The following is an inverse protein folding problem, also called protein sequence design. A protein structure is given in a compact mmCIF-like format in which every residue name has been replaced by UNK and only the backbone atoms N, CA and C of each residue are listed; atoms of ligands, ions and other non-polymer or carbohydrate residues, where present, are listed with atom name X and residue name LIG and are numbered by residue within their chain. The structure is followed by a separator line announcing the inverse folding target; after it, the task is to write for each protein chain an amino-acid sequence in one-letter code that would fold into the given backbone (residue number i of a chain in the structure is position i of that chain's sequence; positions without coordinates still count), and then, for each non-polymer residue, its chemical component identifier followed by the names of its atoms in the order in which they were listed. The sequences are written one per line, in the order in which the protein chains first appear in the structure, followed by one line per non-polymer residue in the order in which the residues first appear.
data_IF_894359808742
#
_entry.id   IF_894359808742
#
_cell.length_a   1.000
_cell.length_b   1.000
_cell.length_c   1.000
_cell.angle_alpha   90.00
_cell.angle_beta   90.00
_cell.angle_gamma   90.00
#
_symmetry.space_group_name_H-M   'P 1'
#
loop_
_entity.id
_entity.type
_entity.pdbx_description
1 polymer ?
#
# COMPACT_ATOMS: atom_id res chain seq x y z
N UNK A 1 -33.18 -29.77 14.39
CA UNK A 1 -32.36 -29.30 15.15
C UNK A 1 -32.47 -28.01 14.99
N UNK A 2 -32.87 -27.00 16.23
CA UNK A 2 -32.82 -25.61 15.64
C UNK A 2 -31.46 -24.86 16.31
N UNK A 3 -30.49 -23.99 15.84
CA UNK A 3 -29.72 -22.95 16.90
C UNK A 3 -28.65 -22.28 15.45
N UNK A 4 -29.19 -21.13 15.03
CA UNK A 4 -28.08 -20.22 14.54
C UNK A 4 -28.72 -18.97 14.32
N UNK A 5 -29.28 -17.88 15.25
CA UNK A 5 -29.85 -16.30 15.03
C UNK A 5 -29.06 -15.66 16.54
N UNK A 6 -27.64 -15.85 16.86
CA UNK A 6 -27.69 -14.70 17.78
C UNK A 6 -26.22 -14.40 17.21
N UNK A 7 -26.02 -13.25 16.28
CA UNK A 7 -25.02 -12.52 16.50
C UNK A 7 -25.27 -11.41 14.96
N UNK A 8 -26.29 -10.17 16.28
CA UNK A 8 -26.73 -9.15 15.03
C UNK A 8 -27.30 -8.15 16.31
N UNK A 9 -26.83 -7.99 17.64
CA UNK A 9 -27.58 -7.17 19.10
C UNK A 9 -26.60 -6.45 19.61
N UNK A 10 -25.26 -6.02 19.53
CA UNK A 10 -24.12 -5.42 19.58
C UNK A 10 -23.51 -4.42 18.74
N UNK A 11 -24.30 -3.56 18.45
CA UNK A 11 -23.97 -2.29 17.51
C UNK A 11 -24.55 -0.66 17.82
N UNK A 12 -26.25 -1.42 18.66
CA UNK A 12 -27.18 -0.17 18.64
C UNK A 12 -26.97 0.34 20.31
N UNK A 13 -26.07 0.29 21.06
CA UNK A 13 -26.17 0.75 22.20
C UNK A 13 -25.00 2.12 22.39
N UNK A 14 -24.06 2.52 21.73
CA UNK A 14 -23.22 3.50 21.20
C UNK A 14 -23.14 4.64 20.81
N UNK A 15 -24.33 5.24 20.75
CA UNK A 15 -25.19 6.38 20.36
C UNK A 15 -25.76 7.20 20.39
N UNK A 16 -26.17 6.74 22.07
CA UNK A 16 -26.99 7.71 23.23
C UNK A 16 -26.52 8.24 24.38
N UNK A 17 -25.27 8.28 24.21
CA UNK A 17 -24.62 8.61 25.46
C UNK A 17 -23.57 9.73 25.58
N UNK A 18 -23.67 10.69 24.27
CA UNK A 18 -23.03 12.18 24.07
C UNK A 18 -24.21 13.10 23.84
N UNK A 19 -24.96 13.43 23.76
CA UNK A 19 -26.04 14.63 24.10
C UNK A 19 -26.23 15.05 25.02
N UNK A 20 -25.99 14.74 26.09
CA UNK A 20 -26.25 15.22 27.39
C UNK A 20 -24.81 16.45 28.20
N UNK A 21 -23.99 17.07 27.38
CA UNK A 21 -23.43 17.77 28.30
C UNK A 21 -23.25 19.12 27.60
N UNK A 22 -24.46 19.88 27.22
CA UNK A 22 -24.83 21.28 26.75
C UNK A 22 -25.69 22.20 27.36
N UNK A 23 -25.84 22.11 28.41
CA UNK A 23 -26.38 22.88 29.22
C UNK A 23 -25.42 23.48 30.22
N UNK A 24 -25.24 25.07 30.29
CA UNK A 24 -24.66 25.63 31.53
C UNK A 24 -23.16 26.38 30.88
N UNK A 25 -23.03 26.56 30.30
CA UNK A 25 -22.63 28.30 30.14
C UNK A 25 -23.05 29.42 29.33
N UNK A 26 -24.30 29.92 28.98
CA UNK A 26 -25.01 30.76 28.98
C UNK A 26 -24.28 31.55 29.85
N UNK A 27 -22.93 32.51 29.50
CA UNK A 27 -22.66 33.37 30.60
C UNK A 27 -23.75 34.28 30.72
N UNK A 28 -24.39 34.44 31.97
CA UNK A 28 -25.43 35.82 31.84
C UNK A 28 -24.56 37.23 31.96
N UNK A 29 -24.36 37.21 30.37
CA UNK A 29 -24.40 38.83 30.64
C UNK A 29 -25.01 39.69 31.32
N UNK A 30 -25.21 39.85 32.77
CA UNK A 30 -26.04 40.57 33.53
C UNK A 30 -25.06 41.85 32.65
N UNK A 31 -25.73 42.74 32.06
CA UNK A 31 -25.61 44.12 31.89
C UNK A 31 -25.82 44.38 33.12
N UNK A 32 -25.13 44.27 33.99
CA UNK A 32 -25.20 45.92 34.93
C UNK A 32 -24.87 46.77 34.10
N UNK A 33 -26.26 47.37 34.37
CA UNK A 33 -26.53 48.76 33.48
C UNK A 33 -25.73 50.04 34.62
N UNK A 34 -24.51 50.01 34.32
CA UNK A 34 -24.16 51.06 35.37
C UNK A 34 -25.40 51.96 35.90
N UNK A 35 -25.83 51.96 37.30
CA UNK A 35 -26.57 52.05 37.83
C UNK A 35 -26.73 53.70 37.66
N UNK A 36 -27.66 53.93 36.53
CA UNK A 36 -28.25 55.05 36.41
C UNK A 36 -27.96 56.25 37.54
N UNK A 37 -27.08 57.07 37.69
CA UNK A 37 -26.76 57.98 38.40
C UNK A 37 -28.13 58.77 38.06
N UNK A 38 -29.35 58.83 38.36
CA UNK A 38 -30.61 59.31 38.65
C UNK A 38 -29.66 60.81 39.16
N UNK A 39 -29.72 61.42 38.27
CA UNK A 39 -29.62 63.52 38.53
C UNK A 39 -31.48 63.02 38.72
N UNK A 40 -31.48 63.65 40.16
CA UNK A 40 -32.50 64.38 40.87
C UNK A 40 -33.35 65.08 39.96
N UNK A 41 -34.38 64.76 39.10
CA UNK A 41 -35.17 66.09 38.67
C UNK A 41 -36.00 66.63 39.48
N UNK A 42 -35.17 67.68 39.92
CA UNK A 42 -35.78 68.85 40.52
C UNK A 42 -36.95 69.45 39.87
N UNK A 43 -37.82 68.88 39.89
CA UNK A 43 -39.47 69.03 40.06
C UNK A 43 -39.72 69.94 40.37
N UNK A 44 -39.39 71.44 39.80
CA UNK A 44 -39.55 73.10 40.27
C UNK A 44 -41.07 73.16 40.08
N UNK A 45 -41.71 72.27 41.05
CA UNK A 45 -43.24 72.85 41.33
C UNK A 45 -43.06 73.92 42.37
N UNK A 46 -43.96 74.68 42.00
CA UNK A 46 -43.73 76.18 43.26
C UNK A 46 -43.36 77.23 43.16
N UNK A 47 -44.11 78.17 41.99
CA UNK A 47 -43.54 79.84 41.70
C UNK A 47 -43.06 80.68 42.83
N UNK A 48 -41.89 80.81 42.27
CA UNK A 48 -41.59 82.39 42.87
C UNK A 48 -41.27 83.25 42.23
N UNK A 49 -41.72 84.21 41.99
CA UNK A 49 -41.32 85.43 41.13
C UNK A 49 -39.82 85.70 42.42
N UNK A 50 -38.44 85.22 41.73
CA UNK A 50 -37.25 85.84 42.01
C UNK A 50 -37.03 87.44 41.19
N UNK A 51 -37.26 87.61 42.08
CA UNK A 51 -35.95 89.13 42.35
C UNK A 51 -35.19 89.29 41.72
N UNK A 52 -34.90 89.32 40.29
CA UNK A 52 -33.56 89.20 39.13
C UNK A 52 -32.65 90.75 39.97
N UNK A 53 -32.47 90.54 41.23
CA UNK A 53 -31.22 91.75 41.71
C UNK A 53 -29.75 91.15 40.66
N UNK A 54 -29.22 92.13 40.65
CA UNK A 54 -28.03 91.72 39.80
C UNK A 54 -26.86 91.02 40.41
N UNK A 55 -26.77 90.56 41.55
CA UNK A 55 -26.21 89.50 42.46
C UNK A 55 -27.28 88.35 41.74
N UNK A 56 -28.26 87.81 41.57
CA UNK A 56 -28.64 86.52 41.01
C UNK A 56 -28.04 86.20 39.69
N UNK A 57 -27.80 86.88 38.68
CA UNK A 57 -27.58 86.98 37.36
C UNK A 57 -26.15 86.56 37.78
N UNK A 58 -25.13 87.22 38.32
CA UNK A 58 -23.56 86.93 39.03
C UNK A 58 -23.87 85.43 39.24
N UNK A 59 -24.98 85.18 40.55
CA UNK A 59 -24.52 83.67 41.10
C UNK A 59 -25.32 83.12 39.30
N UNK A 60 -25.88 82.71 39.29
CA UNK A 60 -26.28 81.62 38.24
C UNK A 60 -25.48 81.92 37.07
N UNK A 61 -24.50 82.65 36.67
CA UNK A 61 -23.38 82.54 35.96
C UNK A 61 -22.26 82.02 36.39
N UNK A 62 -21.75 81.93 37.99
CA UNK A 62 -20.65 81.40 38.64
C UNK A 62 -21.48 79.74 38.71
N UNK A 63 -22.68 79.57 38.82
CA UNK A 63 -23.07 78.23 38.48
C UNK A 63 -22.79 77.47 37.33
N UNK A 64 -23.69 78.05 36.35
CA UNK A 64 -23.39 77.55 35.14
C UNK A 64 -22.02 77.65 34.44
N UNK A 65 -20.84 77.99 34.75
CA UNK A 65 -19.03 77.99 34.56
C UNK A 65 -19.00 76.81 35.38
N UNK A 66 -19.23 76.40 36.66
CA UNK A 66 -18.88 75.42 37.67
C UNK A 66 -19.50 74.08 37.03
N UNK A 67 -20.89 73.89 36.48
CA UNK A 67 -21.35 72.81 35.77
C UNK A 67 -20.78 72.47 34.50
N UNK A 68 -20.45 73.63 33.41
CA UNK A 68 -19.44 73.65 32.36
C UNK A 68 -18.10 72.92 32.87
N UNK A 69 -17.54 73.48 33.57
CA UNK A 69 -15.90 72.61 34.49
C UNK A 69 -16.29 71.22 35.03
N UNK A 70 -17.42 71.10 35.65
CA UNK A 70 -17.57 69.84 35.87
C UNK A 70 -17.94 68.72 35.02
N UNK A 71 -18.76 69.12 34.33
CA UNK A 71 -19.05 68.44 32.95
C UNK A 71 -18.31 67.83 31.83
N UNK A 72 -16.80 68.91 31.95
CA UNK A 72 -15.55 68.43 31.04
C UNK A 72 -14.83 67.42 31.82
N UNK A 73 -14.89 67.53 33.14
CA UNK A 73 -14.17 66.95 33.93
C UNK A 73 -14.77 65.69 33.77
N UNK A 74 -16.29 65.39 34.17
CA UNK A 74 -16.70 64.03 34.00
C UNK A 74 -16.64 63.65 32.86
N UNK A 75 -16.91 64.15 31.86
CA UNK A 75 -16.82 63.81 30.64
C UNK A 75 -15.01 63.15 29.99
N UNK A 76 -14.18 63.69 30.51
CA UNK A 76 -12.34 63.82 30.41
C UNK A 76 -12.37 62.04 31.19
N UNK A 77 -12.93 61.81 32.33
CA UNK A 77 -13.27 60.86 33.49
C UNK A 77 -13.80 59.93 32.78
N UNK A 78 -14.96 59.80 31.94
CA UNK A 78 -15.68 58.84 30.79
C UNK A 78 -15.31 58.33 30.10
N UNK A 79 -14.19 59.55 29.13
CA UNK A 79 -13.18 58.81 28.17
C UNK A 79 -12.22 58.25 29.03
N UNK A 80 -11.88 58.46 29.59
CA UNK A 80 -10.57 57.51 29.83
C UNK A 80 -11.08 55.96 30.68
N UNK A 81 -12.53 55.89 31.77
CA UNK A 81 -12.73 54.82 31.67
C UNK A 81 -13.23 53.90 30.29
N UNK A 82 -13.79 54.78 29.19
CA UNK A 82 -13.80 53.74 28.10
C UNK A 82 -12.50 53.37 27.50
N UNK A 83 -11.71 54.14 27.46
CA UNK A 83 -10.65 53.93 26.86
C UNK A 83 -9.63 52.94 27.15
N UNK A 84 -10.09 52.64 28.77
CA UNK A 84 -9.62 51.36 29.71
C UNK A 84 -9.99 50.31 29.66
N UNK A 85 -11.49 49.99 29.27
CA UNK A 85 -12.91 49.03 29.41
C UNK A 85 -12.12 48.47 27.53
N UNK A 86 -11.96 49.52 26.88
CA UNK A 86 -11.48 48.97 25.57
C UNK A 86 -10.36 47.67 25.19
N UNK A 87 -9.35 49.03 25.49
CA UNK A 87 -7.56 48.05 26.06
C UNK A 87 -7.93 46.62 26.80
N UNK A 88 -9.08 46.45 27.57
CA UNK A 88 -8.66 45.53 28.55
C UNK A 88 -9.81 44.32 27.62
N UNK A 89 -10.63 44.96 26.82
CA UNK A 89 -11.76 43.95 25.75
C UNK A 89 -10.96 43.22 24.85
N UNK A 90 -10.00 44.09 24.28
CA UNK A 90 -8.73 43.60 23.26
C UNK A 90 -7.79 42.81 23.80
N UNK A 91 -7.56 43.01 24.86
CA UNK A 91 -6.58 42.41 25.69
C UNK A 91 -7.03 40.63 25.79
N UNK A 92 -8.26 40.56 26.15
CA UNK A 92 -8.80 39.46 26.36
C UNK A 92 -9.24 38.84 24.77
N UNK A 93 -9.24 39.64 23.96
CA UNK A 93 -9.43 39.01 22.52
C UNK A 93 -8.65 38.38 21.69
N UNK A 94 -7.44 38.90 22.39
CA UNK A 94 -5.86 38.74 21.97
C UNK A 94 -5.70 37.33 22.57
N UNK A 95 -5.76 37.11 23.70
CA UNK A 95 -5.81 36.19 24.94
C UNK A 95 -6.61 34.83 24.08
N UNK A 96 -7.90 35.23 23.75
CA UNK A 96 -8.69 34.25 23.48
C UNK A 96 -7.90 33.85 22.05
N UNK A 97 -7.67 34.47 21.18
CA UNK A 97 -7.55 33.94 20.31
C UNK A 97 -6.23 33.12 19.98
N UNK A 98 -5.31 33.63 20.76
CA UNK A 98 -4.06 32.64 21.01
C UNK A 98 -4.53 31.46 21.40
N UNK A 99 -5.30 31.58 22.51
CA UNK A 99 -6.10 30.04 23.13
C UNK A 99 -6.38 29.26 22.17
N UNK A 100 -6.97 29.85 21.49
CA UNK A 100 -8.27 29.32 20.27
C UNK A 100 -6.88 28.67 19.08
N UNK A 101 -6.06 29.53 19.02
CA UNK A 101 -5.23 28.92 17.71
C UNK A 101 -4.06 27.51 18.65
N UNK A 102 -3.64 27.73 19.22
CA UNK A 102 -2.72 26.45 20.50
C UNK A 102 -3.82 25.51 20.56
N UNK A 103 -4.98 25.32 21.29
CA UNK A 103 -6.08 24.58 21.20
C UNK A 103 -6.42 24.14 19.35
N UNK A 104 -6.61 24.17 18.40
CA UNK A 104 -6.50 24.10 17.17
C UNK A 104 -5.40 23.05 16.57
N UNK A 105 -3.86 23.42 16.93
CA UNK A 105 -2.47 23.27 16.37
C UNK A 105 -2.55 21.85 17.70
N UNK A 106 -2.60 22.00 18.83
CA UNK A 106 -3.05 20.44 19.95
C UNK A 106 -3.43 19.67 19.40
N UNK A 107 -4.98 19.72 18.63
CA UNK A 107 -5.89 18.93 18.32
C UNK A 107 -5.75 18.24 16.74
N UNK A 108 -4.46 19.18 16.08
CA UNK A 108 -4.04 18.83 14.72
C UNK A 108 -3.22 17.76 15.00
N UNK A 109 -2.06 17.92 16.12
CA UNK A 109 -0.79 16.95 16.58
C UNK A 109 -1.39 16.14 17.13
N UNK A 110 -2.33 15.61 18.05
CA UNK A 110 -3.27 14.50 18.52
C UNK A 110 -4.22 13.56 16.84
N UNK A 111 -4.45 14.05 16.80
CA UNK A 111 -4.71 13.83 14.88
C UNK A 111 -3.71 13.07 14.63
N UNK A 112 -2.67 13.92 14.10
CA UNK A 112 -1.85 13.35 12.99
C UNK A 112 -0.81 12.46 13.83
N UNK A 113 -0.36 12.20 15.00
CA UNK A 113 -0.39 11.04 15.72
C UNK A 113 -0.97 9.75 15.51
N UNK A 114 -2.18 9.79 15.93
CA UNK A 114 -3.38 8.91 15.79
C UNK A 114 -3.44 8.36 14.71
N UNK A 115 -3.79 9.08 13.61
CA UNK A 115 -3.81 8.92 11.84
C UNK A 115 -1.96 7.95 11.90
N UNK A 116 -1.18 8.77 11.61
CA UNK A 116 0.50 7.59 11.68
C UNK A 116 0.41 6.51 12.28
N UNK A 117 -0.36 6.99 13.77
CA UNK A 117 -0.22 5.11 14.14
C UNK A 117 -1.16 3.83 13.86
N UNK A 118 -2.11 4.88 13.48
CA UNK A 118 -3.17 3.76 12.31
C UNK A 118 -2.37 3.28 11.26
N UNK A 119 -1.42 3.89 10.52
CA UNK A 119 -0.75 3.36 8.74
C UNK A 119 0.48 2.86 9.46
N UNK A 120 1.09 3.12 10.88
CA UNK A 120 2.09 2.29 11.22
C UNK A 120 2.17 1.38 11.89
N UNK A 121 0.88 1.03 12.25
CA UNK A 121 0.73 -0.50 12.95
C UNK A 121 0.13 -1.28 12.81
N UNK A 122 -0.20 -1.42 10.77
CA UNK A 122 -0.21 -2.89 10.43
C UNK A 122 1.10 -3.34 10.00
N UNK A 123 2.09 -2.15 9.37
CA UNK A 123 3.38 -2.46 8.99
C UNK A 123 4.13 -3.06 10.61
N UNK A 124 4.06 -2.05 12.01
CA UNK A 124 5.00 -2.95 12.66
C UNK A 124 4.34 -4.32 13.16
N UNK A 125 2.52 -4.64 12.76
CA UNK A 125 2.56 -5.98 12.81
C UNK A 125 2.52 -7.12 12.26
N UNK A 126 3.28 -6.65 10.74
CA UNK A 126 4.12 -7.23 9.65
C UNK A 126 5.31 -7.63 9.91
N UNK A 127 6.09 -6.63 10.30
CA UNK A 127 7.65 -6.74 11.04
C UNK A 127 7.47 -7.68 12.45
N UNK A 128 6.36 -7.62 13.28
CA UNK A 128 6.21 -8.72 14.31
C UNK A 128 6.39 -10.23 13.54
N UNK A 129 5.11 -9.91 13.12
CA UNK A 129 4.71 -11.82 12.11
C UNK A 129 5.59 -12.50 11.49
N UNK A 130 6.72 -11.11 10.79
CA UNK A 130 8.07 -11.81 9.80
C UNK A 130 9.17 -12.13 10.92
N UNK A 131 9.26 -11.48 12.05
CA UNK A 131 10.14 -12.07 13.10
C UNK A 131 9.78 -12.80 14.08
N UNK A 132 8.69 -13.18 14.20
CA UNK A 132 8.44 -14.84 14.65
C UNK A 132 8.59 -15.58 13.80
N UNK A 133 7.61 -15.41 12.44
CA UNK A 133 8.34 -16.01 11.43
C UNK A 133 9.74 -16.76 11.37
N UNK A 134 10.82 -15.61 11.14
CA UNK A 134 12.33 -15.99 11.52
C UNK A 134 12.90 -16.87 12.26
N UNK A 135 12.16 -16.50 13.39
CA UNK A 135 12.77 -17.01 15.29
C UNK A 135 12.36 -18.37 14.63
N UNK A 136 11.21 -18.76 14.17
CA UNK A 136 10.48 -20.40 14.39
C UNK A 136 11.28 -21.41 13.24
N UNK A 137 12.20 -20.99 12.00
CA UNK A 137 12.74 -20.83 10.60
C UNK A 137 13.85 -21.43 11.41
N UNK A 138 14.35 -20.12 12.34
CA UNK A 138 15.76 -20.20 12.51
C UNK A 138 16.03 -21.26 13.44
N UNK A 139 15.27 -21.33 14.94
CA UNK A 139 15.74 -21.90 16.10
C UNK A 139 14.83 -23.32 15.87
N UNK A 140 14.24 -23.76 14.97
CA UNK A 140 13.33 -25.12 14.73
C UNK A 140 12.82 -25.10 13.53
N UNK A 141 13.78 -25.64 13.23
CA UNK A 141 13.55 -25.67 11.41
C UNK A 141 13.16 -27.31 11.06
N UNK A 142 13.13 -28.17 11.95
CA UNK A 142 12.65 -29.51 11.89
C UNK A 142 10.63 -29.75 12.19
N UNK A 143 10.96 -28.57 12.88
CA UNK A 143 8.89 -28.23 12.83
C UNK A 143 8.50 -27.58 11.93
N UNK A 144 8.94 -27.42 10.48
CA UNK A 144 8.55 -26.70 9.72
C UNK A 144 8.74 -27.21 8.29
N UNK A 145 9.06 -28.64 8.25
CA UNK A 145 9.09 -29.44 7.32
C UNK A 145 8.09 -29.29 5.92
N UNK A 146 6.55 -29.20 6.41
CA UNK A 146 5.45 -28.75 5.74
C UNK A 146 6.01 -27.65 4.62
N UNK A 147 5.91 -26.69 5.37
CA UNK A 147 6.70 -25.06 4.93
C UNK A 147 7.73 -24.93 4.33
N UNK A 148 8.58 -25.72 4.13
CA UNK A 148 10.27 -25.97 4.35
C UNK A 148 9.74 -26.68 2.12
N UNK A 149 8.81 -27.54 1.99
CA UNK A 149 8.30 -28.41 1.11
C UNK A 149 7.30 -28.01 -0.04
N UNK A 150 6.46 -27.27 0.46
CA UNK A 150 5.49 -26.25 0.03
C UNK A 150 6.44 -25.06 -0.64
N UNK A 151 7.89 -24.66 -0.06
CA UNK A 151 8.65 -23.48 -0.75
C UNK A 151 8.06 -22.42 -0.43
N UNK A 152 7.05 -22.46 0.66
CA UNK A 152 6.60 -21.14 1.62
C UNK A 152 8.06 -20.39 1.97
N UNK A 153 8.47 -21.22 3.69
CA UNK A 153 10.14 -21.40 3.88
C UNK A 153 10.64 -20.69 3.28
N UNK A 154 11.22 -21.03 1.59
CA UNK A 154 12.33 -20.90 1.09
C UNK A 154 11.72 -19.30 0.48
N UNK A 155 10.41 -19.23 0.30
CA UNK A 155 10.33 -17.67 -0.22
C UNK A 155 10.32 -16.64 0.51
N UNK A 156 10.05 -16.58 1.73
CA UNK A 156 10.31 -16.43 2.81
C UNK A 156 11.97 -15.60 3.37
N UNK A 157 13.04 -16.61 2.87
CA UNK A 157 14.13 -16.09 2.77
C UNK A 157 14.65 -15.38 1.51
N UNK A 158 13.72 -16.36 0.19
CA UNK A 158 14.21 -15.40 -0.91
C UNK A 158 13.99 -14.20 -0.64
N UNK A 159 12.66 -13.35 -0.09
CA UNK A 159 12.52 -12.08 -0.30
C UNK A 159 13.33 -11.35 0.63
N UNK A 160 13.91 -12.12 1.86
CA UNK A 160 14.87 -11.34 2.66
C UNK A 160 15.97 -11.22 2.37
N UNK A 161 16.86 -12.70 1.43
CA UNK A 161 17.36 -12.30 0.83
C UNK A 161 17.66 -11.15 -0.82
N UNK A 162 16.45 -11.23 -1.01
CA UNK A 162 16.48 -10.45 -2.47
C UNK A 162 16.34 -9.02 -1.92
N UNK A 163 16.37 -8.31 -1.05
CA UNK A 163 16.33 -6.95 -0.50
C UNK A 163 17.52 -6.37 -0.87
N UNK A 164 18.21 -5.21 -0.08
CA UNK A 164 19.05 -4.28 0.29
C UNK A 164 20.67 -5.16 -0.12
N UNK A 165 20.14 -6.08 1.13
CA UNK A 165 21.33 -7.10 1.13
C UNK A 165 22.25 -7.70 0.28
N UNK A 166 21.66 -8.13 -0.37
CA UNK A 166 22.55 -9.17 -1.62
C UNK A 166 22.90 -7.96 -2.63
N UNK A 167 22.67 -7.12 -3.00
CA UNK A 167 22.67 -6.14 -3.66
C UNK A 167 24.31 -5.02 -3.50
N UNK A 168 23.99 -4.94 -1.71
CA UNK A 168 25.82 -3.96 -0.78
C UNK A 168 26.34 -4.83 -0.29
N UNK A 169 26.03 -6.36 -0.14
CA UNK A 169 27.56 -6.93 0.79
C UNK A 169 27.69 -7.87 -0.33
N UNK A 170 26.80 -8.71 -1.20
CA UNK A 170 27.81 -10.04 -2.31
C UNK A 170 27.39 -9.38 -3.86
N UNK A 171 27.71 -7.75 -3.82
CA UNK A 171 27.54 -7.49 -5.69
C UNK A 171 28.35 -8.60 -6.27
N UNK A 172 27.71 -9.32 -7.10
CA UNK A 172 27.65 -10.57 -8.03
C UNK A 172 29.23 -10.57 -8.68
N UNK A 173 30.36 -9.70 -8.42
CA UNK A 173 31.63 -9.91 -8.79
C UNK A 173 32.55 -9.91 -7.92
N UNK A 174 32.31 -10.35 -6.61
CA UNK A 174 33.39 -9.91 -5.79
C UNK A 174 33.26 -11.11 -4.07
N UNK A 175 32.53 -11.68 -4.63
CA UNK A 175 32.21 -12.95 -3.18
C UNK A 175 33.47 -13.90 -3.20
N UNK A 176 33.65 -13.33 -1.37
CA UNK A 176 34.83 -14.66 -1.08
C UNK A 176 34.85 -15.80 -1.82
N UNK A 177 36.07 -16.14 -2.72
CA UNK A 177 35.91 -17.78 -3.19
C UNK A 177 35.52 -18.87 -2.17
N UNK A 178 35.48 -18.63 -1.07
CA UNK A 178 35.63 -19.40 0.25
C UNK A 178 33.84 -19.65 0.84
N UNK A 179 33.65 -18.45 0.45
CA UNK A 179 31.76 -18.60 0.78
C UNK A 179 31.40 -18.77 -0.50
N UNK A 180 31.70 -18.75 -2.06
CA UNK A 180 31.22 -19.26 -3.19
C UNK A 180 31.16 -21.02 -2.94
N UNK A 181 32.24 -21.77 -2.30
CA UNK A 181 32.19 -22.90 -2.83
C UNK A 181 31.47 -23.92 -1.48
N UNK A 182 31.06 -23.09 -0.14
CA UNK A 182 29.73 -23.12 0.31
C UNK A 182 28.66 -22.74 0.25
N UNK A 183 27.84 -21.84 -0.92
CA UNK A 183 27.05 -22.04 -1.52
C UNK A 183 26.79 -22.69 -2.94
N UNK A 184 27.21 -23.93 -3.10
CA UNK A 184 27.50 -24.56 -4.65
C UNK A 184 26.25 -24.94 -3.83
N UNK A 185 25.18 -25.60 -5.08
CA UNK A 185 24.29 -26.29 -5.25
C UNK A 185 24.38 -27.46 -6.30
N UNK A 186 24.29 -28.74 -5.74
CA UNK A 186 24.43 -29.57 -6.32
C UNK A 186 23.67 -29.74 -7.69
N UNK A 187 24.25 -30.10 -8.59
CA UNK A 187 23.46 -30.06 -9.98
C UNK A 187 22.02 -31.18 -9.87
N UNK A 188 21.96 -32.29 -9.28
CA UNK A 188 21.05 -32.55 -8.77
C UNK A 188 19.60 -32.01 -8.27
N UNK A 189 20.60 -31.65 -7.17
CA UNK A 189 19.50 -30.52 -6.26
C UNK A 189 18.34 -29.45 -7.21
N UNK A 190 19.11 -28.72 -8.10
CA UNK A 190 18.60 -27.66 -8.90
C UNK A 190 17.85 -28.28 -9.54
N UNK A 191 18.00 -29.69 -10.03
CA UNK A 191 17.38 -30.36 -11.44
C UNK A 191 16.11 -30.65 -10.73
N UNK A 192 15.63 -30.99 -8.88
CA UNK A 192 14.44 -30.82 -8.40
C UNK A 192 14.00 -30.00 -7.86
N UNK A 193 14.65 -28.72 -7.82
CA UNK A 193 13.63 -27.76 -7.89
C UNK A 193 12.64 -26.96 -8.41
N UNK A 194 11.62 -26.61 -8.24
CA UNK A 194 10.72 -26.10 -8.69
C UNK A 194 10.19 -24.72 -8.53
N UNK A 195 9.82 -24.01 -9.26
CA UNK A 195 9.71 -22.55 -9.72
C UNK A 195 8.31 -22.32 -10.39
N UNK A 196 7.83 -21.22 -9.59
CA UNK A 196 6.82 -20.73 -10.13
C UNK A 196 6.48 -19.50 -10.44
N UNK A 197 5.78 -18.96 -11.85
CA UNK A 197 5.88 -17.36 -11.90
C UNK A 197 4.57 -17.11 -11.77
N UNK A 198 4.26 -15.87 -11.01
CA UNK A 198 2.71 -15.72 -11.50
C UNK A 198 2.76 -14.38 -12.39
N UNK A 199 1.94 -15.30 -13.39
CA UNK A 199 1.13 -14.61 -14.53
C UNK A 199 0.34 -13.58 -14.40
N UNK A 200 0.02 -12.85 -15.41
CA UNK A 200 -1.59 -11.53 -15.24
C UNK A 200 -2.40 -12.85 -15.38
N UNK A 201 -3.11 -12.28 -15.09
CA UNK A 201 -4.77 -12.97 -14.73
C UNK A 201 -4.38 -13.48 -13.12
N UNK A 202 -3.72 -14.16 -12.47
CA UNK A 202 -4.06 -15.10 -11.43
C UNK A 202 -3.62 -16.24 -11.79
N UNK A 203 -2.75 -16.93 -12.84
CA UNK A 203 -2.20 -17.42 -13.56
C UNK A 203 -1.06 -18.23 -13.10
N UNK A 204 -0.78 -19.25 -12.60
CA UNK A 204 0.86 -19.55 -12.25
C UNK A 204 1.41 -20.57 -12.96
N UNK A 205 2.35 -20.59 -13.79
CA UNK A 205 3.19 -21.60 -14.40
C UNK A 205 4.49 -21.50 -13.45
N UNK A 206 4.55 -23.52 -13.53
CA UNK A 206 5.51 -23.85 -12.67
C UNK A 206 6.23 -24.50 -13.48
N UNK A 207 7.94 -24.58 -12.89
CA UNK A 207 8.80 -24.96 -13.99
C UNK A 207 9.92 -26.03 -12.98
N UNK A 208 10.46 -26.46 -13.58
CA UNK A 208 12.11 -26.44 -13.24
C UNK A 208 13.40 -26.04 -13.12
N UNK A 209 13.92 -25.68 -12.00
CA UNK A 209 14.99 -24.21 -12.70
C UNK A 209 15.82 -24.50 -13.32
N UNK A 210 16.40 -25.88 -14.03
CA UNK A 210 17.28 -26.48 -15.08
C UNK A 210 16.41 -26.66 -16.08
N UNK A 211 15.01 -26.71 -16.00
CA UNK A 211 14.48 -27.32 -16.67
C UNK A 211 14.49 -26.28 -18.53
N UNK A 212 15.04 -26.97 -19.87
CA UNK A 212 14.56 -26.20 -20.88
C UNK A 212 13.27 -25.49 -21.33
N UNK A 213 11.95 -25.48 -20.19
CA UNK A 213 10.91 -25.20 -21.07
C UNK A 213 10.98 -24.40 -21.65
N UNK A 214 11.73 -23.87 -22.32
CA UNK A 214 11.61 -22.77 -23.08
C UNK A 214 9.95 -22.68 -24.14
N UNK A 215 9.01 -22.55 -23.97
CA UNK A 215 8.24 -22.31 -24.84
C UNK A 215 7.92 -23.56 -25.96
N UNK A 216 8.17 -24.38 -25.18
CA UNK A 216 8.31 -25.73 -26.36
C UNK A 216 7.11 -26.28 -26.68
N UNK A 217 6.13 -25.97 -27.28
CA UNK A 217 4.75 -26.95 -27.79
C UNK A 217 5.58 -28.19 -28.06
N UNK A 218 6.03 -28.62 -27.99
CA UNK A 218 6.61 -30.25 -28.45
C UNK A 218 5.59 -30.91 -28.37
N UNK A 219 4.43 -30.67 -27.75
CA UNK A 219 3.28 -31.38 -27.33
C UNK A 219 1.99 -29.86 -27.20
N UNK A 220 1.31 -29.97 -28.73
CA UNK A 220 -0.05 -29.24 -28.52
C UNK A 220 -0.49 -30.04 -28.18
N UNK A 221 -1.91 -29.67 -26.95
CA UNK A 221 -3.21 -30.19 -25.97
C UNK A 221 -4.03 -31.04 -27.16
N UNK A 222 -4.59 -32.19 -26.78
CA UNK A 222 -5.46 -32.81 -27.28
C UNK A 222 -6.34 -31.83 -28.34
N UNK A 223 -6.79 -30.90 -28.19
CA UNK A 223 -8.08 -30.86 -28.69
C UNK A 223 -7.42 -29.16 -29.64
N UNK A 224 -6.10 -29.39 -29.62
CA UNK A 224 -5.52 -28.66 -30.55
C UNK A 224 -4.77 -29.40 -31.74
N UNK A 225 -4.69 -30.81 -31.09
CA UNK A 225 -4.00 -31.44 -32.58
C UNK A 225 -4.87 -32.38 -33.59
N UNK A 226 -6.39 -31.74 -33.69
CA UNK A 226 -7.01 -32.21 -34.67
C UNK A 226 -6.78 -31.10 -35.59
N UNK A 227 -6.48 -32.38 -37.02
CA UNK A 227 -6.05 -31.62 -37.92
C UNK A 227 -6.67 -30.34 -38.89
N UNK A 228 -7.80 -29.94 -38.31
CA UNK A 228 -8.66 -28.98 -38.39
C UNK A 228 -7.86 -27.42 -38.27
N UNK A 229 -6.72 -27.81 -36.82
CA UNK A 229 -6.12 -26.67 -36.51
C UNK A 229 -4.99 -26.57 -37.38
N UNK A 230 -4.43 -27.82 -37.96
CA UNK A 230 -3.00 -27.77 -38.32
C UNK A 230 -2.71 -26.85 -39.03
N UNK A 231 -3.00 -26.08 -40.09
CA UNK A 231 -2.66 -24.82 -40.68
C UNK A 231 -2.11 -23.95 -39.69
N UNK A 232 -3.37 -23.41 -38.70
CA UNK A 232 -2.83 -22.76 -37.84
C UNK A 232 -1.55 -22.46 -36.67
N UNK A 233 -1.49 -24.05 -36.42
CA UNK A 233 -0.15 -24.76 -35.72
C UNK A 233 1.12 -24.23 -36.34
N UNK A 234 0.81 -24.70 -37.98
CA UNK A 234 1.86 -24.59 -38.97
C UNK A 234 2.02 -22.86 -38.85
N UNK A 235 1.36 -21.95 -39.17
CA UNK A 235 1.32 -20.58 -39.10
C UNK A 235 2.37 -19.97 -37.85
N UNK A 236 1.56 -20.50 -36.77
CA UNK A 236 2.24 -20.06 -35.34
C UNK A 236 4.21 -20.69 -35.15
N UNK A 237 4.24 -21.56 -35.51
CA UNK A 237 5.19 -22.48 -35.21
C UNK A 237 6.41 -21.78 -36.12
N UNK A 238 5.84 -21.08 -37.78
CA UNK A 238 6.59 -20.27 -38.60
C UNK A 238 7.21 -19.50 -38.04
N UNK A 239 6.34 -18.72 -37.63
CA UNK A 239 6.20 -17.59 -37.30
C UNK A 239 7.00 -17.49 -35.46
N UNK A 240 7.00 -18.36 -35.21
CA UNK A 240 8.02 -18.66 -33.74
C UNK A 240 9.50 -18.95 -34.35
N UNK A 241 9.43 -19.33 -35.58
CA UNK A 241 10.94 -19.98 -36.37
C UNK A 241 11.16 -18.50 -36.78
N UNK A 242 10.64 -17.97 -37.18
CA UNK A 242 11.05 -16.52 -38.03
C UNK A 242 11.96 -15.58 -36.98
N UNK A 243 10.89 -15.56 -35.29
CA UNK A 243 11.58 -14.61 -34.79
C UNK A 243 12.34 -15.29 -33.85
N UNK A 244 12.68 -16.66 -33.89
CA UNK A 244 13.72 -16.81 -33.69
C UNK A 244 15.15 -16.40 -33.98
N UNK A 245 14.77 -16.64 -35.49
CA UNK A 245 16.03 -16.27 -36.63
C UNK A 245 16.37 -15.03 -36.42
N UNK A 246 15.81 -14.12 -35.96
CA UNK A 246 16.09 -12.73 -35.87
C UNK A 246 17.06 -12.04 -34.92
N UNK A 247 18.30 -11.68 -35.73
CA UNK A 247 19.20 -11.09 -34.58
C UNK A 247 18.70 -9.88 -33.36
N UNK A 248 19.23 -10.36 -32.48
CA UNK A 248 18.60 -9.11 -31.08
C UNK A 248 18.78 -8.26 -31.46
N UNK A 249 19.44 -7.55 -32.49
CA UNK A 249 20.05 -6.17 -32.48
C UNK A 249 19.32 -5.57 -33.00
N UNK A 250 18.01 -5.75 -33.66
CA UNK A 250 17.59 -5.46 -34.73
C UNK A 250 15.84 -5.43 -34.38
N UNK A 251 15.84 -4.29 -32.98
CA UNK A 251 14.52 -4.15 -32.46
C UNK A 251 13.54 -3.95 -33.74
N UNK A 252 13.58 -3.59 -34.61
CA UNK A 252 12.64 -3.15 -35.93
C UNK A 252 11.91 -4.70 -35.91
N UNK A 253 13.20 -5.11 -36.86
CA UNK A 253 12.76 -6.93 -37.65
C UNK A 253 11.90 -7.69 -36.16
N UNK A 254 12.43 -7.34 -35.02
CA UNK A 254 11.89 -8.13 -33.87
C UNK A 254 10.52 -7.64 -33.36
N UNK A 255 10.38 -6.51 -33.64
CA UNK A 255 8.58 -6.01 -33.48
C UNK A 255 7.67 -6.65 -34.63
N UNK A 256 8.29 -6.41 -35.81
CA UNK A 256 7.46 -7.25 -36.92
C UNK A 256 7.24 -8.37 -36.79
N UNK A 257 8.54 -9.92 -36.50
CA UNK A 257 8.08 -10.53 -36.44
C UNK A 257 7.55 -10.72 -35.18
N UNK A 258 7.37 -9.93 -33.83
CA UNK A 258 6.31 -10.33 -32.91
C UNK A 258 4.96 -9.69 -33.15
N UNK A 259 4.52 -8.83 -33.94
CA UNK A 259 3.29 -8.94 -34.55
C UNK A 259 3.06 -10.01 -35.33
N UNK A 260 3.69 -10.77 -36.34
CA UNK A 260 3.35 -12.10 -37.33
C UNK A 260 2.92 -12.29 -36.20
N UNK A 261 3.63 -13.06 -35.00
CA UNK A 261 3.41 -14.04 -33.71
C UNK A 261 2.43 -13.91 -32.97
N UNK A 262 2.03 -12.65 -32.79
CA UNK A 262 0.48 -12.35 -32.10
C UNK A 262 -0.17 -12.70 -33.04
N UNK A 263 -0.28 -12.02 -34.28
CA UNK A 263 -1.44 -12.04 -35.37
C UNK A 263 -1.76 -13.86 -36.18
N UNK A 264 -0.52 -14.93 -35.57
CA UNK A 264 -0.59 -15.92 -35.89
C UNK A 264 -1.54 -16.74 -34.88
N UNK A 265 -1.19 -16.55 -33.61
CA UNK A 265 -1.61 -16.60 -32.49
C UNK A 265 -3.36 -16.37 -32.26
N UNK A 266 -3.69 -15.37 -32.42
CA UNK A 266 -5.22 -14.42 -32.71
C UNK A 266 -5.96 -15.48 -33.08
N UNK A 267 -4.99 -15.84 -34.89
CA UNK A 267 -6.38 -16.82 -36.05
C UNK A 267 -5.87 -17.91 -35.53
N UNK A 268 -5.36 -18.52 -34.46
CA UNK A 268 -5.56 -20.03 -33.91
C UNK A 268 -6.28 -19.81 -32.85
N UNK A 269 -6.45 -18.73 -32.18
CA UNK A 269 -7.42 -18.65 -30.76
C UNK A 269 -8.88 -18.79 -31.55
N UNK A 270 -8.95 -17.81 -32.57
CA UNK A 270 -10.63 -17.38 -32.76
C UNK A 270 -10.95 -19.00 -33.76
N UNK A 271 -9.99 -19.45 -34.05
CA UNK A 271 -10.57 -20.86 -35.14
C UNK A 271 -10.94 -21.56 -33.56
N UNK A 272 -10.07 -21.74 -32.64
CA UNK A 272 -10.18 -22.27 -31.85
C UNK A 272 -12.00 -22.31 -31.18
N UNK A 273 -12.21 -21.06 -30.68
CA UNK A 273 -12.73 -20.75 -29.67
C UNK A 273 -14.77 -20.60 -31.21
N UNK A 274 -13.95 -20.36 -32.23
CA UNK A 274 -15.17 -20.99 -33.22
C UNK A 274 -16.02 -22.10 -32.83
N UNK A 275 -14.91 -23.14 -33.69
CA UNK A 275 -15.39 -24.63 -33.26
C UNK A 275 -15.98 -25.11 -32.01
N UNK A 276 -15.24 -24.89 -30.98
CA UNK A 276 -15.78 -25.04 -29.66
C UNK A 276 -16.92 -24.24 -29.47
N UNK A 277 -18.27 -24.50 -30.09
CA UNK A 277 -19.19 -23.71 -29.28
C UNK A 277 -19.48 -24.08 -27.84
N UNK A 278 -20.67 -23.26 -27.53
CA UNK A 278 -21.05 -23.80 -26.09
C UNK A 278 -21.98 -25.31 -26.15
N UNK A 279 -22.13 -25.76 -26.95
CA UNK A 279 -23.18 -26.93 -27.44
C UNK A 279 -21.82 -28.15 -27.47
N UNK A 280 -20.85 -27.63 -27.81
CA UNK A 280 -19.75 -29.07 -28.45
C UNK A 280 -19.14 -29.31 -27.30
N UNK A 281 -19.37 -27.83 -26.58
CA UNK A 281 -18.42 -27.91 -25.42
C UNK A 281 -18.76 -29.18 -24.15
N UNK A 282 -20.53 -29.59 -24.02
CA UNK A 282 -21.19 -30.59 -23.50
C UNK A 282 -21.86 -31.25 -24.20
N UNK A 283 -21.45 -31.72 -25.48
CA UNK A 283 -21.83 -32.55 -26.52
C UNK A 283 -21.84 -34.25 -26.06
N UNK A 284 -19.89 -34.49 -25.56
CA UNK A 284 -19.49 -35.49 -25.13
C UNK A 284 -19.12 -35.48 -23.33
N UNK A 285 -19.87 -35.17 -23.15
CA UNK A 285 -19.76 -34.95 -21.28
C UNK A 285 -18.18 -34.21 -21.02
N UNK A 286 -18.18 -34.04 -19.47
CA UNK A 286 -17.05 -33.14 -19.15
C UNK A 286 -15.67 -33.75 -19.91
N UNK A 287 -15.66 -34.37 -20.38
CA UNK A 287 -14.08 -34.81 -21.36
C UNK A 287 -13.39 -34.11 -22.05
N UNK A 288 -14.98 -33.49 -23.31
CA UNK A 288 -14.47 -32.36 -23.79
C UNK A 288 -14.47 -30.98 -23.32
N UNK A 289 -15.54 -30.62 -22.49
CA UNK A 289 -15.02 -29.57 -21.81
C UNK A 289 -13.55 -29.62 -21.00
N UNK A 290 -12.81 -30.39 -20.61
CA UNK A 290 -11.24 -30.43 -20.12
C UNK A 290 -10.44 -30.02 -21.14
N UNK A 291 -10.83 -31.26 -22.00
CA UNK A 291 -9.96 -30.80 -23.02
C UNK A 291 -9.92 -29.03 -23.56
N UNK A 292 -11.31 -28.92 -23.70
CA UNK A 292 -11.34 -27.59 -24.32
C UNK A 292 -10.99 -26.53 -23.40
N UNK A 293 -10.70 -26.56 -21.78
CA UNK A 293 -10.45 -25.62 -20.87
C UNK A 293 -8.71 -25.74 -21.32
N UNK A 294 -8.22 -27.10 -21.08
CA UNK A 294 -6.69 -26.93 -20.98
C UNK A 294 -5.97 -26.64 -22.43
N UNK A 295 -6.47 -26.69 -23.76
CA UNK A 295 -6.25 -25.91 -25.09
C UNK A 295 -6.63 -24.57 -24.56
N UNK A 296 -7.51 -23.92 -24.12
CA UNK A 296 -7.57 -22.57 -23.67
C UNK A 296 -6.65 -22.02 -23.27
N UNK A 297 -6.63 -22.66 -22.02
CA UNK A 297 -5.32 -22.00 -20.82
C UNK A 297 -4.39 -21.85 -21.39
N UNK A 298 -3.58 -22.95 -22.52
CA UNK A 298 -2.33 -23.15 -23.32
C UNK A 298 -2.66 -22.04 -24.13
N UNK A 299 -3.45 -21.87 -24.97
CA UNK A 299 -3.20 -20.72 -25.91
C UNK A 299 -2.86 -19.58 -25.12
N UNK A 300 -3.82 -19.09 -23.50
CA UNK A 300 -3.77 -18.09 -22.78
C UNK A 300 -2.57 -18.02 -22.40
N UNK A 301 -1.81 -18.99 -22.07
CA UNK A 301 -0.24 -18.94 -21.56
C UNK A 301 0.70 -18.61 -22.50
N UNK A 302 0.62 -18.80 -23.76
CA UNK A 302 1.35 -18.39 -24.98
C UNK A 302 1.00 -17.09 -24.99
N UNK A 303 -0.39 -16.19 -25.07
CA UNK A 303 -0.21 -15.08 -24.94
C UNK A 303 0.24 -14.23 -24.07
N UNK A 304 -0.01 -14.88 -23.07
CA UNK A 304 0.76 -13.72 -21.65
C UNK A 304 2.08 -13.93 -22.07
N UNK A 305 2.97 -14.85 -22.77
CA UNK A 305 4.57 -15.12 -22.79
C UNK A 305 4.75 -14.61 -24.08
N UNK A 306 4.27 -14.27 -25.22
CA UNK A 306 4.29 -13.04 -26.09
C UNK A 306 3.75 -11.34 -25.70
N UNK A 307 3.53 -11.52 -25.10
CA UNK A 307 3.47 -9.70 -24.43
C UNK A 307 4.34 -10.11 -23.45
N UNK A 308 5.40 -10.92 -22.53
CA UNK A 308 6.53 -10.68 -22.18
C UNK A 308 7.43 -10.33 -23.03
N UNK A 309 7.74 -11.35 -24.20
CA UNK A 309 8.12 -10.91 -25.21
C UNK A 309 8.48 -9.56 -25.71
N UNK A 310 7.50 -8.79 -25.69
CA UNK A 310 6.76 -7.64 -26.42
C UNK A 310 7.75 -6.99 -25.51
N UNK A 311 7.08 -6.79 -24.02
CA UNK A 311 7.62 -6.09 -23.08
C UNK A 311 8.89 -5.74 -22.76
N UNK A 312 9.48 -7.10 -22.88
CA UNK A 312 11.60 -7.21 -22.74
C UNK A 312 12.06 -6.74 -24.29
N UNK A 313 11.50 -6.35 -25.06
CA UNK A 313 12.17 -6.51 -26.68
C UNK A 313 13.16 -7.07 -26.82
N UNK A 314 13.49 -7.98 -26.62
CA UNK A 314 15.06 -9.18 -26.90
C UNK A 314 13.96 -10.16 -26.96
N UNK A 315 14.43 -10.80 -28.22
CA UNK A 315 14.79 -12.55 -28.86
C UNK A 315 15.10 -13.63 -28.13
N UNK A 316 16.28 -13.07 -26.55
CA UNK A 316 17.05 -13.64 -25.67
C UNK A 316 15.62 -14.59 -25.13
N UNK A 317 14.54 -14.18 -24.83
CA UNK A 317 13.33 -14.57 -24.24
C UNK A 317 13.17 -15.73 -24.07
N UNK A 318 13.33 -16.03 -25.78
CA UNK A 318 12.48 -17.19 -26.32
C UNK A 318 13.28 -18.39 -26.19
N UNK A 319 14.24 -18.61 -26.09
CA UNK A 319 15.46 -19.96 -25.98
C UNK A 319 16.11 -19.99 -24.70
N UNK A 320 16.30 -18.84 -23.58
CA UNK A 320 17.30 -18.64 -23.14
C UNK A 320 16.93 -17.85 -21.45
N UNK A 321 15.67 -16.96 -21.29
CA UNK A 321 15.58 -16.37 -20.13
C UNK A 321 15.14 -16.62 -19.42
N UNK A 322 14.64 -17.83 -18.93
CA UNK A 322 14.07 -18.76 -17.55
C UNK A 322 15.09 -19.41 -17.44
N UNK A 323 16.39 -19.84 -17.85
CA UNK A 323 17.19 -21.24 -17.66
C UNK A 323 17.90 -20.43 -16.13
N UNK A 324 17.57 -20.87 -15.57
CA UNK A 324 19.30 -20.85 -14.76
C UNK A 324 20.66 -21.53 -14.90
N UNK A 325 21.35 -20.78 -15.51
CA UNK A 325 22.84 -20.95 -15.60
C UNK A 325 23.68 -21.02 -14.68
N UNK A 326 23.85 -20.54 -13.61
CA UNK A 326 23.97 -20.53 -12.55
C UNK A 326 24.95 -22.09 -11.63
N UNK A 327 25.40 -22.21 -10.97
CA UNK A 327 25.71 -23.35 -9.88
C UNK A 327 25.43 -23.38 -8.32
N UNK A 328 25.61 -21.77 -7.85
CA UNK A 328 25.72 -21.24 -6.76
C UNK A 328 24.45 -20.95 -6.42
N UNK A 329 24.03 -21.14 -5.16
CA UNK A 329 22.62 -20.27 -4.55
C UNK A 329 22.07 -18.71 -4.69
N UNK A 330 23.86 -18.32 -4.69
CA UNK A 330 23.80 -16.77 -4.99
C UNK A 330 22.96 -16.72 -6.10
N UNK A 331 23.70 -16.87 -7.27
CA UNK A 331 22.68 -16.87 -8.67
C UNK A 331 21.92 -17.01 -8.78
N UNK A 332 21.17 -18.55 -8.30
CA UNK A 332 19.86 -18.59 -7.70
C UNK A 332 18.93 -17.72 -7.60
N UNK A 333 19.29 -17.38 -6.60
CA UNK A 333 18.58 -16.02 -5.61
C UNK A 333 18.44 -14.91 -6.10
N UNK A 334 19.28 -14.55 -7.27
CA UNK A 334 19.48 -13.17 -7.74
C UNK A 334 18.82 -13.70 -8.91
N UNK A 335 18.79 -14.51 -9.86
CA UNK A 335 17.75 -14.86 -10.81
C UNK A 335 16.37 -15.00 -10.68
N UNK A 336 16.26 -15.35 -9.86
CA UNK A 336 14.71 -15.55 -9.26
C UNK A 336 13.92 -14.30 -9.11
N UNK A 337 14.90 -13.29 -8.21
CA UNK A 337 14.32 -11.75 -7.97
C UNK A 337 14.45 -10.92 -9.23
N UNK A 338 15.29 -11.23 -9.86
CA UNK A 338 15.40 -10.22 -11.30
C UNK A 338 14.12 -10.57 -12.35
N UNK A 339 13.30 -12.19 -12.45
CA UNK A 339 12.63 -12.83 -13.00
C UNK A 339 11.11 -12.98 -12.00
N UNK A 340 10.94 -12.37 -10.88
CA UNK A 340 9.89 -12.43 -10.28
C UNK A 340 9.54 -13.77 -10.14
N UNK A 341 10.28 -14.80 -10.03
CA UNK A 341 10.18 -15.92 -10.11
C UNK A 341 10.21 -16.44 -8.14
N UNK A 342 9.63 -17.68 -7.72
CA UNK A 342 9.03 -17.91 -6.32
C UNK A 342 9.29 -19.56 -6.21
N UNK A 343 9.75 -20.49 -5.40
CA UNK A 343 9.77 -21.87 -5.02
C UNK A 343 8.16 -22.30 -5.73
N UNK A 344 8.05 -22.91 -5.98
CA UNK A 344 6.77 -23.97 -6.32
C UNK A 344 6.90 -25.21 -4.95
N UNK A 345 5.60 -25.61 -4.64
CA UNK A 345 5.64 -26.73 -3.78
C UNK A 345 6.41 -28.06 -4.75
N UNK A 346 7.41 -28.57 -3.61
CA UNK A 346 7.75 -29.82 -4.02
C UNK A 346 6.80 -31.06 -4.55
N UNK A 347 7.61 -32.07 -5.71
CA UNK A 347 6.99 -33.08 -5.45
C UNK A 347 7.41 -34.32 -4.83
N UNK A 348 6.54 -35.20 -4.66
CA UNK A 348 6.97 -36.48 -3.96
C UNK A 348 8.49 -37.02 -4.32
N UNK A 349 8.92 -36.86 -3.64
CA UNK A 349 10.74 -37.31 -3.94
C UNK A 349 11.80 -36.70 -3.74
N UNK A 350 11.04 -35.09 -4.25
CA UNK A 350 12.33 -33.98 -4.59
C UNK A 350 12.08 -32.89 -3.39
N UNK A 351 12.03 -33.63 -1.96
CA UNK A 351 11.61 -32.83 -0.27
C UNK A 351 13.05 -32.50 -0.16
N UNK A 352 13.80 -33.72 -0.57
CA UNK A 352 15.63 -33.11 0.06
C UNK A 352 16.40 -32.37 -0.80
N UNK A 353 16.06 -31.99 -2.06
CA UNK A 353 16.41 -30.55 -2.76
C UNK A 353 15.77 -29.35 -1.64
N UNK A 354 14.60 -29.19 -1.48
CA UNK A 354 14.07 -27.85 -1.35
C UNK A 354 14.55 -28.08 0.54
N UNK A 355 14.96 -28.92 1.74
CA UNK A 355 15.57 -28.72 3.06
C UNK A 355 17.32 -28.77 2.58
N UNK A 356 18.01 -29.09 1.64
CA UNK A 356 18.64 -28.76 1.32
C UNK A 356 19.42 -27.29 0.67
N UNK A 357 18.70 -26.81 0.29
CA UNK A 357 18.40 -25.61 -0.28
C UNK A 357 17.97 -24.83 0.80
N UNK A 358 17.17 -24.76 1.46
CA UNK A 358 16.34 -24.14 2.72
C UNK A 358 17.67 -23.59 3.96
N UNK A 359 18.43 -24.84 4.11
CA UNK A 359 19.41 -24.63 5.21
C UNK A 359 20.92 -24.06 4.77
N UNK A 360 21.32 -24.15 3.51
CA UNK A 360 22.39 -23.35 2.85
C UNK A 360 21.80 -21.67 2.94
N UNK A 361 20.44 -21.46 2.54
CA UNK A 361 19.69 -20.30 2.85
C UNK A 361 19.48 -19.52 3.68
N UNK A 362 19.05 -20.54 4.88
CA UNK A 362 19.39 -19.96 6.07
C UNK A 362 20.49 -19.68 7.09
N UNK A 363 21.66 -20.33 6.62
CA UNK A 363 22.95 -20.42 6.85
C UNK A 363 23.62 -18.65 6.02
N UNK A 364 23.36 -18.72 4.90
CA UNK A 364 23.89 -17.36 3.92
C UNK A 364 23.14 -16.23 5.30
N UNK A 365 21.99 -16.38 5.07
CA UNK A 365 21.00 -15.21 6.09
C UNK A 365 21.70 -14.78 7.45
N UNK A 366 21.98 -15.89 8.33
CA UNK A 366 22.67 -16.38 9.32
C UNK A 366 24.06 -15.21 9.27
N UNK A 367 25.07 -15.63 8.65
CA UNK A 367 25.83 -15.26 8.14
C UNK A 367 26.00 -13.58 7.73
N UNK A 368 24.74 -12.94 7.64
CA UNK A 368 24.77 -12.27 7.05
C UNK A 368 24.05 -11.00 8.19
N UNK A 369 22.86 -11.24 8.95
CA UNK A 369 22.47 -10.85 10.14
C UNK A 369 23.60 -10.34 11.39
N UNK A 370 24.47 -11.38 11.59
CA UNK A 370 25.69 -11.08 12.43
C UNK A 370 26.71 -10.03 12.38
N UNK A 371 27.11 -9.92 10.86
CA UNK A 371 27.41 -8.38 10.48
C UNK A 371 26.22 -7.36 10.75
N UNK A 372 25.21 -7.16 10.29
CA UNK A 372 24.70 -6.16 10.38
C UNK A 372 24.61 -5.74 11.59
N UNK A 373 24.20 -6.97 12.56
CA UNK A 373 24.43 -6.62 14.10
C UNK A 373 26.02 -5.99 14.83
N UNK A 374 26.96 -6.14 13.95
CA UNK A 374 27.87 -5.28 14.61
C UNK A 374 28.24 -3.53 14.03
N UNK A 375 27.18 -3.27 12.85
CA UNK A 375 27.72 -1.96 12.34
C UNK A 375 26.12 -1.22 13.21
N UNK A 376 25.38 -1.62 14.16
CA UNK A 376 24.58 -0.62 15.22
C UNK A 376 24.96 -0.24 16.11
#
# INVERSE_FOLDING_TARGET
MKRSKQFSLGIRCLLLASAVVMIATASAYSQDEPSGRRYPYFRSGWGWRHYYGPADAISNRIRAQADLVRSIGENAVLQADARNRRADAYRKEIANSVEYARAYWDKKEIYRAAKMRTYTAPLDAAEKRNDKTWRRLKDFPELNDNEINNGVALNFLLHRLSGPILAAQYGLTNADPGLSSQLKLSPETLSKLRVREDLSGGKQRVFRVNSKESLNVEKWPLALQDDRFQTQRKDFENARAALALTSPNDKKAINDQMKALLKAHDRLFTKFIEYYTQERRTESGGQNFFRFLASQRFLESLAGEMTRLQELGSTVVLEDSAQFQGDNLLALVTHMSRHGLEFAPALNGDESAYRETFFVMRDLYRTVEDDDSLTK
#
